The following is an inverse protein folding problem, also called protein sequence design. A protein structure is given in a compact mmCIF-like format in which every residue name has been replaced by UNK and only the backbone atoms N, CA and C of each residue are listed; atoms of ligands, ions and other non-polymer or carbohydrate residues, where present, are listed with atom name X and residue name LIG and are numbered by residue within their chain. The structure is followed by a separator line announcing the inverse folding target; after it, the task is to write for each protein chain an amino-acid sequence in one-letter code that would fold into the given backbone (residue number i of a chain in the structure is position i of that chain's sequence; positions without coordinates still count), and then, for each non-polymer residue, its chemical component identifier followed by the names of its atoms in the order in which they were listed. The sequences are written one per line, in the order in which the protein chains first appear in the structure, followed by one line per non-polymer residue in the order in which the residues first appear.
data_IF_961552883520
#
_entry.id   IF_961552883520
#
_cell.length_a   1.000
_cell.length_b   1.000
_cell.length_c   1.000
_cell.angle_alpha   90.00
_cell.angle_beta   90.00
_cell.angle_gamma   90.00
#
_symmetry.space_group_name_H-M   'P 1'
#
loop_
_entity.id
_entity.type
_entity.pdbx_description
1 polymer ?
#
# COMPACT_ATOMS: atom_id res chain seq x y z
N UNK A 1 -22.34 -28.01 30.50
CA UNK A 1 -22.23 -26.28 31.48
C UNK A 1 -20.70 -25.79 30.16
N UNK A 2 -19.94 -26.50 29.53
CA UNK A 2 -19.01 -25.58 28.78
C UNK A 2 -19.74 -25.18 27.77
N UNK A 3 -20.69 -25.70 26.76
CA UNK A 3 -21.65 -24.92 25.64
C UNK A 3 -22.11 -23.76 26.07
N UNK A 4 -23.36 -24.00 26.91
CA UNK A 4 -24.06 -22.28 27.71
C UNK A 4 -23.00 -21.29 27.61
N UNK A 5 -21.79 -21.55 28.17
CA UNK A 5 -20.74 -20.55 28.34
C UNK A 5 -20.36 -19.88 27.12
N UNK A 6 -20.06 -20.78 26.00
CA UNK A 6 -19.62 -20.30 25.33
C UNK A 6 -20.82 -19.79 24.12
N UNK A 7 -22.12 -20.14 24.50
CA UNK A 7 -23.13 -19.26 23.66
C UNK A 7 -23.72 -17.68 24.00
N UNK A 8 -23.26 -17.72 25.51
CA UNK A 8 -23.39 -16.33 25.94
C UNK A 8 -22.57 -15.53 26.07
N UNK A 9 -21.06 -15.87 25.53
CA UNK A 9 -19.76 -15.27 25.08
C UNK A 9 -20.36 -14.73 24.01
N UNK A 10 -21.13 -15.57 22.79
CA UNK A 10 -21.06 -15.04 21.55
C UNK A 10 -22.22 -13.96 21.82
N UNK A 11 -22.97 -14.32 22.10
CA UNK A 11 -24.03 -12.71 22.64
C UNK A 11 -23.27 -11.77 23.05
N UNK A 12 -23.15 -11.72 24.27
CA UNK A 12 -22.34 -10.74 24.68
C UNK A 12 -21.28 -9.71 23.74
N UNK A 13 -20.11 -10.92 22.75
CA UNK A 13 -19.61 -9.91 22.01
C UNK A 13 -20.52 -9.07 20.72
N UNK A 14 -21.77 -9.83 20.29
CA UNK A 14 -22.94 -9.58 18.99
C UNK A 14 -23.62 -8.42 19.49
N UNK A 15 -23.70 -8.15 20.99
CA UNK A 15 -24.28 -6.93 21.53
C UNK A 15 -23.48 -5.56 21.39
N UNK A 16 -21.94 -6.01 21.84
CA UNK A 16 -21.06 -4.68 21.89
C UNK A 16 -20.78 -4.21 20.54
N UNK A 17 -21.27 -4.87 19.06
CA UNK A 17 -21.09 -4.65 18.08
C UNK A 17 -22.00 -3.68 17.53
N UNK A 18 -21.36 -2.55 17.64
CA UNK A 18 -22.24 -1.34 16.99
C UNK A 18 -22.94 -1.39 15.63
N UNK A 19 -24.54 -0.69 15.76
CA UNK A 19 -25.07 -1.00 15.09
C UNK A 19 -25.02 -0.57 13.29
N UNK A 20 -25.29 -1.01 12.55
CA UNK A 20 -24.54 -0.60 11.29
C UNK A 20 -23.77 -1.27 10.94
N UNK A 21 -22.67 -1.90 11.36
CA UNK A 21 -21.30 -2.70 11.22
C UNK A 21 -22.02 -4.06 9.96
N UNK A 22 -21.99 -4.29 9.35
CA UNK A 22 -22.19 -5.36 8.03
C UNK A 22 -20.82 -6.54 8.84
N UNK A 23 -21.59 -7.59 9.34
CA UNK A 23 -21.01 -8.93 9.82
C UNK A 23 -20.88 -9.99 9.34
N UNK A 24 -21.74 -9.89 7.99
CA UNK A 24 -22.12 -10.86 6.71
C UNK A 24 -20.50 -11.47 6.59
N UNK A 25 -20.52 -13.16 6.21
CA UNK A 25 -19.38 -13.21 5.84
C UNK A 25 -18.92 -12.94 4.39
N UNK A 26 -19.66 -13.11 3.46
CA UNK A 26 -20.45 -12.50 2.14
C UNK A 26 -19.56 -10.82 2.26
N UNK A 27 -20.00 -10.23 3.34
CA UNK A 27 -19.79 -8.44 2.96
C UNK A 27 -18.07 -8.89 3.73
N UNK A 28 -17.80 -9.68 4.75
CA UNK A 28 -16.11 -9.48 5.10
C UNK A 28 -15.64 -9.74 3.69
N UNK A 29 -15.92 -11.22 3.14
CA UNK A 29 -15.08 -11.72 1.59
C UNK A 29 -15.20 -10.73 0.38
N UNK A 30 -16.13 -10.20 0.54
CA UNK A 30 -15.95 -9.27 -0.83
C UNK A 30 -15.83 -7.80 -0.48
N UNK A 31 -15.11 -7.72 0.49
CA UNK A 31 -14.18 -6.41 1.35
C UNK A 31 -12.86 -7.26 1.01
N UNK A 32 -11.95 -8.10 1.09
CA UNK A 32 -11.20 -8.67 0.83
C UNK A 32 -10.86 -9.27 -0.63
N UNK A 33 -11.68 -9.64 -1.20
CA UNK A 33 -11.51 -9.64 -2.56
C UNK A 33 -11.77 -8.27 -3.41
N UNK A 34 -12.16 -7.23 -2.83
CA UNK A 34 -11.97 -5.88 -3.55
C UNK A 34 -10.88 -5.18 -2.81
N UNK A 35 -9.92 -5.58 -1.96
CA UNK A 35 -8.49 -5.15 -1.68
C UNK A 35 -7.83 -6.14 -1.88
N UNK A 36 -7.82 -7.01 -2.54
CA UNK A 36 -6.49 -8.21 -3.65
C UNK A 36 -6.80 -7.56 -4.44
N UNK A 37 -7.81 -7.45 -5.22
CA UNK A 37 -7.81 -6.82 -6.80
C UNK A 37 -7.75 -5.01 -6.86
N UNK A 38 -7.25 -4.50 -5.74
CA UNK A 38 -6.98 -3.31 -5.78
C UNK A 38 -5.23 -3.11 -6.00
N UNK A 39 -4.90 -4.33 -4.95
CA UNK A 39 -2.98 -4.86 -4.88
C UNK A 39 -2.70 -5.13 -6.65
N UNK A 40 -3.66 -5.98 -7.06
CA UNK A 40 -3.36 -6.69 -8.10
C UNK A 40 -3.49 -5.89 -9.16
N UNK A 41 -4.15 -4.84 -9.26
CA UNK A 41 -4.50 -4.07 -10.27
C UNK A 41 -2.85 -2.72 -10.54
N UNK A 42 -2.82 -2.18 -9.09
CA UNK A 42 -1.32 -1.98 -8.68
C UNK A 42 -0.15 -2.50 -9.25
N UNK A 43 0.44 -4.10 -8.98
CA UNK A 43 1.03 -4.77 -9.71
C UNK A 43 1.13 -4.80 -11.16
N UNK A 44 -0.31 -4.58 -11.87
CA UNK A 44 -0.45 -4.80 -13.28
C UNK A 44 -0.07 -3.53 -13.63
N UNK A 45 -0.45 -2.48 -13.11
CA UNK A 45 0.00 -1.54 -13.77
C UNK A 45 1.74 -0.95 -13.76
N UNK A 46 2.24 -1.75 -12.62
CA UNK A 46 4.21 -1.55 -12.22
C UNK A 46 4.90 -2.31 -13.08
N UNK A 47 4.07 -3.43 -14.07
CA UNK A 47 4.75 -4.21 -14.92
C UNK A 47 5.30 -3.36 -16.40
N UNK A 48 4.41 -2.24 -16.18
CA UNK A 48 4.68 -1.34 -17.41
C UNK A 48 5.78 -0.30 -16.77
N UNK A 49 6.39 0.08 -16.00
CA UNK A 49 7.30 0.31 -15.03
C UNK A 49 6.91 0.92 -13.58
N UNK A 50 7.74 1.63 -13.04
CA UNK A 50 7.23 2.09 -11.95
C UNK A 50 6.45 3.68 -12.01
N UNK A 51 5.25 3.67 -11.08
CA UNK A 51 4.42 4.79 -11.34
C UNK A 51 4.46 5.89 -10.33
N UNK A 52 5.44 6.56 -11.25
CA UNK A 52 5.45 8.43 -10.78
C UNK A 52 4.38 9.36 -12.08
N UNK A 53 3.69 9.90 -10.70
CA UNK A 53 2.74 10.55 -11.23
C UNK A 53 3.54 12.38 -10.95
N UNK A 54 3.73 12.87 -11.86
CA UNK A 54 4.23 13.97 -11.97
C UNK A 54 2.93 14.94 -11.06
N UNK A 55 2.06 14.72 -10.81
CA UNK A 55 0.71 16.13 -9.86
C UNK A 55 1.77 16.23 -8.97
N UNK A 56 2.04 14.70 -7.83
CA UNK A 56 2.43 14.78 -6.36
C UNK A 56 4.14 15.07 -6.23
N UNK A 57 4.69 15.49 -5.42
CA UNK A 57 6.34 15.14 -5.10
C UNK A 57 6.95 13.61 -5.12
N UNK A 58 7.84 13.41 -5.41
CA UNK A 58 8.42 12.35 -6.26
C UNK A 58 8.54 11.56 -4.93
N UNK A 59 8.42 11.61 -3.68
CA UNK A 59 8.27 11.06 -2.20
C UNK A 59 7.12 10.33 -2.33
N UNK A 60 5.93 11.03 -2.15
CA UNK A 60 4.39 10.85 -2.18
C UNK A 60 4.75 9.42 -3.79
N UNK A 61 4.82 9.76 -4.66
CA UNK A 61 4.98 9.15 -6.16
C UNK A 61 5.60 7.62 -5.91
N UNK A 62 6.73 8.07 -4.88
CA UNK A 62 7.39 6.80 -5.18
C UNK A 62 6.85 6.06 -4.05
N UNK A 63 6.05 6.01 -2.66
CA UNK A 63 4.96 5.45 -1.75
C UNK A 63 4.28 4.84 -2.94
N UNK A 64 3.86 4.95 -4.06
CA UNK A 64 2.43 4.12 -4.64
C UNK A 64 2.96 2.92 -5.07
N UNK A 65 4.23 2.56 -5.04
CA UNK A 65 4.86 1.14 -6.13
C UNK A 65 4.98 0.40 -4.68
N UNK A 66 4.75 -0.92 -5.11
CA UNK A 66 4.70 -2.23 -4.33
C UNK A 66 5.96 -2.18 -3.65
N UNK A 67 6.56 -2.49 -2.54
CA UNK A 67 7.51 -2.80 -1.60
C UNK A 67 8.95 -1.79 -1.75
N UNK A 68 7.67 -0.39 -1.67
CA UNK A 68 8.49 1.07 -1.09
C UNK A 68 7.59 1.58 -0.18
N UNK A 69 8.18 1.61 0.93
CA UNK A 69 8.13 2.14 2.24
C UNK A 69 8.14 3.35 2.14
N UNK A 70 7.56 4.53 3.29
CA UNK A 70 8.14 6.08 3.45
C UNK A 70 9.59 5.96 3.84
N UNK A 71 10.65 4.84 4.60
CA UNK A 71 11.80 4.97 4.48
C UNK A 71 12.80 5.00 3.36
N UNK A 72 12.08 3.92 2.89
CA UNK A 72 12.78 3.32 1.21
C UNK A 72 12.43 4.50 0.36
N UNK A 73 11.27 5.05 0.00
CA UNK A 73 11.90 6.19 -0.13
C UNK A 73 12.29 7.45 0.14
N UNK A 74 12.74 7.47 1.39
CA UNK A 74 13.45 8.42 1.66
C UNK A 74 14.99 8.25 1.35
N UNK A 75 15.41 6.89 1.80
CA UNK A 75 16.59 6.63 1.03
C UNK A 75 16.82 6.98 -0.72
N UNK A 76 15.90 6.69 -1.26
CA UNK A 76 15.76 6.95 -3.33
C UNK A 76 16.01 8.16 -3.03
N UNK A 77 15.16 9.22 -2.23
CA UNK A 77 15.59 10.55 -2.69
C UNK A 77 17.09 10.95 -2.33
N UNK A 78 17.29 10.35 -0.98
CA UNK A 78 19.02 10.79 -0.88
C UNK A 78 20.17 10.27 -2.67
N UNK A 79 19.65 9.11 -2.66
CA UNK A 79 20.38 8.82 -3.67
C UNK A 79 20.62 10.08 -4.56
N UNK A 80 19.43 10.28 -5.06
CA UNK A 80 19.23 10.92 -6.09
C UNK A 80 19.73 12.36 -5.90
N UNK A 81 20.10 12.75 -4.46
CA UNK A 81 20.31 14.13 -3.90
C UNK A 81 19.09 15.15 -4.35
N UNK A 82 17.80 14.61 -4.23
CA UNK A 82 16.75 15.59 -4.55
C UNK A 82 16.11 16.17 -2.67
N UNK A 83 15.67 17.00 -2.68
CA UNK A 83 14.50 17.13 -1.87
C UNK A 83 13.34 16.64 -1.52
N UNK A 84 13.07 16.38 -0.57
CA UNK A 84 11.77 16.02 -0.32
C UNK A 84 10.21 16.00 -0.92
N UNK A 85 10.28 17.52 -0.79
CA UNK A 85 9.74 18.16 -1.32
C UNK A 85 9.07 18.35 -2.72
N UNK A 86 10.57 18.50 -3.47
CA UNK A 86 10.65 18.42 -4.86
C UNK A 86 9.88 18.02 -5.33
N UNK A 87 9.52 18.67 -6.93
CA UNK A 87 8.84 18.16 -7.69
C UNK A 87 9.45 18.36 -8.85
N UNK A 88 10.55 17.10 -9.33
CA UNK A 88 11.21 17.27 -10.29
C UNK A 88 10.34 16.57 -11.53
N UNK A 89 10.20 16.92 -12.98
CA UNK A 89 9.85 16.58 -14.25
C UNK A 89 9.94 15.13 -14.38
N UNK A 90 9.24 14.14 -14.22
CA UNK A 90 9.60 12.76 -14.50
C UNK A 90 10.17 12.47 -16.21
N UNK A 91 11.45 13.04 -17.07
CA UNK A 91 11.76 12.96 -18.19
C UNK A 91 12.45 11.05 -18.10
N UNK A 92 12.17 10.41 -19.13
CA UNK A 92 12.65 9.37 -19.49
C UNK A 92 13.93 8.66 -18.83
N UNK A 93 15.09 9.57 -19.13
CA UNK A 93 16.57 9.61 -18.19
C UNK A 93 16.10 9.33 -17.16
N UNK A 94 15.34 10.18 -16.38
CA UNK A 94 15.21 10.22 -14.74
C UNK A 94 14.60 9.11 -14.75
N UNK A 95 13.79 8.42 -15.00
CA UNK A 95 12.56 7.50 -14.70
C UNK A 95 13.28 6.43 -14.42
N UNK A 96 14.51 6.02 -15.27
CA UNK A 96 15.38 4.96 -15.43
C UNK A 96 16.34 5.00 -14.21
N UNK A 97 16.76 6.50 -13.87
CA UNK A 97 17.45 6.65 -13.15
C UNK A 97 16.78 6.20 -10.81
N UNK A 98 15.87 6.86 -11.30
CA UNK A 98 15.38 6.45 -10.29
C UNK A 98 14.74 5.06 -9.88
N UNK A 99 14.19 3.78 -10.95
CA UNK A 99 14.13 2.58 -11.02
C UNK A 99 15.42 1.58 -10.71
N UNK A 100 16.28 1.99 -11.32
CA UNK A 100 17.78 1.64 -10.97
C UNK A 100 18.33 1.56 -9.18
N UNK A 101 18.23 2.76 -8.74
CA UNK A 101 18.26 3.01 -7.25
C UNK A 101 17.14 2.45 -6.32
N UNK A 102 15.53 2.42 -6.82
CA UNK A 102 14.65 2.27 -6.20
C UNK A 102 15.17 0.49 -6.33
N UNK A 103 15.55 -0.36 -7.29
CA UNK A 103 16.19 -2.14 -7.44
C UNK A 103 17.15 -1.94 -6.05
N UNK A 104 17.88 -1.20 -6.43
CA UNK A 104 19.42 -1.25 -5.26
C UNK A 104 18.91 -1.10 -3.70
N UNK A 105 17.82 0.01 -3.37
CA UNK A 105 17.51 -0.22 -1.94
C UNK A 105 16.75 -1.21 -1.60
N UNK A 106 16.01 -2.01 -2.60
CA UNK A 106 14.79 -3.08 -2.41
C UNK A 106 15.46 -4.39 -2.19
N UNK A 107 16.78 -4.29 -2.30
CA UNK A 107 17.58 -5.21 -1.94
C UNK A 107 18.65 -5.32 -0.64
N UNK A 108 18.22 -3.88 -0.17
CA UNK A 108 17.82 -3.70 1.57
C UNK A 108 19.63 -3.42 0.78
N UNK A 109 20.63 -3.26 0.31
CA UNK A 109 22.25 -2.82 0.11
C UNK A 109 22.25 -0.92 0.36
#
# INVERSE_FOLDING_TARGET
MITQCRVNLLKKIKDKIPYGVKQSQSYKDAKKQERLSLEANRKLKETRGMLLDGKKNLFMSLRQNSDINWYRAGQILKHLEIHQRAKPEITPKLRERITNIANFVKRGR
#
